data_IF_159974709475
#
_entry.id   IF_159974709475
#
_cell.length_a   1.000
_cell.length_b   1.000
_cell.length_c   1.000
_cell.angle_alpha   90.00
_cell.angle_beta   90.00
_cell.angle_gamma   90.00
#
_symmetry.space_group_name_H-M   'P 1'
#
loop_
_entity.id
_entity.type
_entity.pdbx_description
1 polymer ?
#
# COMPACT_ATOMS: atom_id res chain seq x y z
N UNK A 1 -20.72 10.72 5.11
CA UNK A 1 -20.60 9.55 5.54
C UNK A 1 -19.51 9.60 4.73
N UNK A 2 -18.13 8.42 5.27
CA UNK A 2 -16.74 8.84 4.96
C UNK A 2 -16.92 7.69 3.58
N UNK A 3 -16.74 8.38 2.62
CA UNK A 3 -16.44 8.01 0.93
C UNK A 3 -15.34 6.87 0.88
N UNK A 4 -13.86 6.99 1.68
CA UNK A 4 -12.57 6.03 1.45
C UNK A 4 -12.51 5.92 2.51
N UNK A 5 -11.28 4.48 2.52
CA UNK A 5 -10.52 4.39 4.12
C UNK A 5 -9.73 5.77 4.58
N UNK A 6 -9.38 5.54 5.96
CA UNK A 6 -8.31 5.97 6.19
C UNK A 6 -6.58 6.82 5.59
N UNK A 7 -6.34 5.87 5.71
CA UNK A 7 -5.26 5.79 4.50
C UNK A 7 -4.91 6.75 3.36
N UNK A 8 -6.25 6.42 2.56
CA UNK A 8 -6.68 7.56 1.35
C UNK A 8 -6.42 8.55 1.85
N UNK A 9 -7.87 8.99 2.95
CA UNK A 9 -7.87 10.23 3.46
C UNK A 9 -6.91 11.16 3.77
N UNK A 10 -5.70 10.65 4.85
CA UNK A 10 -4.53 10.76 5.43
C UNK A 10 -3.78 11.46 4.07
N UNK A 11 -2.98 10.64 2.98
CA UNK A 11 -2.65 10.76 2.24
C UNK A 11 -3.44 12.14 1.27
N UNK A 12 -4.23 12.20 0.98
CA UNK A 12 -5.40 13.30 0.16
C UNK A 12 -5.31 14.35 1.11
N UNK A 13 -5.52 14.66 2.48
CA UNK A 13 -5.46 15.51 3.46
C UNK A 13 -3.75 16.32 3.26
N UNK A 14 -3.06 15.38 3.51
CA UNK A 14 -1.49 15.86 2.95
C UNK A 14 -1.14 16.66 1.45
N UNK A 15 -1.66 16.55 0.53
CA UNK A 15 -1.69 16.85 -0.77
C UNK A 15 -2.04 18.44 -0.67
N UNK A 16 -0.74 19.56 -1.23
CA UNK A 16 -0.49 21.13 -1.78
C UNK A 16 -0.53 21.83 0.26
N UNK A 17 -0.40 20.69 1.10
CA UNK A 17 0.01 21.22 2.27
C UNK A 17 1.55 20.74 2.83
N UNK A 18 2.08 19.69 2.45
CA UNK A 18 3.75 19.51 2.91
C UNK A 18 4.17 20.34 1.97
N UNK A 19 5.54 20.45 1.92
CA UNK A 19 6.37 21.12 1.71
C UNK A 19 7.11 20.66 0.30
N UNK A 20 7.18 21.29 -0.77
CA UNK A 20 7.07 21.30 -2.18
C UNK A 20 8.08 19.87 -2.44
N UNK A 21 9.25 19.88 -1.54
CA UNK A 21 10.63 19.20 -1.85
C UNK A 21 9.84 17.30 -1.28
N UNK A 22 8.90 17.43 -0.30
CA UNK A 22 8.05 15.98 0.20
C UNK A 22 6.58 16.00 -1.29
N UNK A 23 7.24 14.69 -2.05
CA UNK A 23 6.48 14.14 -2.85
C UNK A 23 5.00 13.03 -2.31
N UNK A 24 4.03 12.87 -3.07
CA UNK A 24 2.48 12.18 -2.72
C UNK A 24 2.41 11.66 -3.65
N UNK A 25 2.55 10.53 -3.80
CA UNK A 25 2.38 9.64 -5.21
C UNK A 25 1.12 9.86 -5.80
N UNK A 26 0.77 9.64 -6.71
CA UNK A 26 -0.89 9.85 -7.42
C UNK A 26 -1.01 8.33 -7.13
N UNK A 27 -2.48 8.09 -6.09
CA UNK A 27 -3.16 6.64 -5.84
C UNK A 27 -4.67 6.74 -6.48
N UNK A 28 -5.24 6.26 -6.43
CA UNK A 28 -7.09 5.70 -6.61
C UNK A 28 -7.59 4.82 -5.56
N UNK A 29 -8.73 5.07 -5.07
CA UNK A 29 -9.18 4.93 -3.75
C UNK A 29 -9.98 3.88 -4.83
N UNK A 30 -11.04 2.88 -4.13
CA UNK A 30 -12.68 2.50 -4.80
C UNK A 30 -13.28 2.90 -3.24
N UNK A 31 -14.66 3.48 -3.64
CA UNK A 31 -15.15 3.72 -2.61
C UNK A 31 -15.75 3.13 -1.71
N UNK A 32 -16.57 3.19 -0.56
CA UNK A 32 -16.66 2.28 -0.06
C UNK A 32 -18.50 1.97 -0.31
N UNK A 33 -18.84 0.37 -0.57
CA UNK A 33 -19.91 0.32 -1.27
C UNK A 33 -19.98 -0.21 -2.47
N UNK A 34 -18.72 -0.28 -2.97
CA UNK A 34 -18.32 -0.99 -4.09
C UNK A 34 -18.26 -2.34 -3.96
N UNK A 35 -17.47 -3.02 -2.98
CA UNK A 35 -17.85 -4.34 -2.94
C UNK A 35 -19.13 -4.98 -2.83
N UNK A 36 -20.32 -3.80 -2.12
CA UNK A 36 -21.59 -4.64 -2.07
C UNK A 36 -22.12 -4.48 -3.29
N UNK A 37 -21.67 -3.34 -3.92
CA UNK A 37 -22.85 -3.39 -5.01
C UNK A 37 -22.37 -4.58 -5.80
N UNK A 38 -20.86 -4.74 -6.16
CA UNK A 38 -20.90 -5.62 -6.94
C UNK A 38 -21.49 -7.08 -6.89
N UNK A 39 -21.05 -7.33 -5.53
CA UNK A 39 -21.54 -8.83 -4.65
C UNK A 39 -23.15 -9.00 -4.93
N UNK A 40 -23.86 -8.00 -5.06
CA UNK A 40 -25.60 -7.69 -5.22
C UNK A 40 -25.51 -7.61 -6.65
N UNK A 41 -25.22 -7.58 -7.59
CA UNK A 41 -25.28 -7.84 -9.34
C UNK A 41 -25.81 -9.64 -9.18
N UNK A 42 -26.67 -9.49 -10.20
CA UNK A 42 -27.38 -10.48 -10.40
C UNK A 42 -26.28 -11.68 -10.93
N UNK A 43 -25.59 -11.48 -11.87
CA UNK A 43 -23.98 -12.13 -12.33
C UNK A 43 -23.69 -12.73 -11.18
N UNK A 44 -23.37 -12.43 -10.10
CA UNK A 44 -22.87 -12.49 -8.51
C UNK A 44 -23.49 -13.29 -7.71
N UNK A 45 -24.70 -13.81 -8.02
CA UNK A 45 -25.69 -14.49 -6.31
C UNK A 45 -25.32 -15.34 -6.27
N UNK A 46 -24.22 -16.00 -6.93
CA UNK A 46 -24.10 -17.68 -6.17
C UNK A 46 -22.51 -17.69 -5.54
N UNK A 47 -21.88 -16.21 -5.60
CA UNK A 47 -20.90 -16.23 -4.90
C UNK A 47 -21.75 -15.72 -3.42
N UNK A 48 -22.48 -14.76 -3.77
CA UNK A 48 -23.63 -13.50 -2.35
C UNK A 48 -23.96 -14.72 -1.45
N UNK A 49 -24.99 -16.07 -2.28
CA UNK A 49 -25.21 -17.16 -1.20
C UNK A 49 -24.09 -17.66 -0.93
N UNK A 50 -22.98 -18.01 -1.42
CA UNK A 50 -21.75 -18.87 -0.35
C UNK A 50 -21.35 -18.25 0.42
N UNK A 51 -20.78 -16.79 0.38
CA UNK A 51 -20.72 -16.06 1.32
C UNK A 51 -21.54 -16.12 2.29
N UNK A 52 -23.03 -15.97 2.31
CA UNK A 52 -24.06 -16.00 3.71
C UNK A 52 -23.60 -17.20 4.29
N UNK A 53 -23.49 -18.24 3.49
CA UNK A 53 -23.08 -19.50 4.44
C UNK A 53 -22.17 -19.30 5.13
N UNK A 54 -20.73 -18.95 4.16
CA UNK A 54 -19.69 -18.96 5.16
C UNK A 54 -19.53 -18.05 6.17
N UNK A 55 -20.38 -17.24 6.33
CA UNK A 55 -20.37 -16.11 7.07
C UNK A 55 -20.89 -16.25 8.34
N UNK A 56 -22.07 -17.55 8.31
CA UNK A 56 -22.72 -17.94 9.14
C UNK A 56 -21.71 -19.13 9.70
N UNK A 57 -20.71 -19.90 9.05
CA UNK A 57 -20.40 -20.79 9.99
C UNK A 57 -18.88 -20.17 10.58
N UNK A 58 -18.37 -19.34 9.80
CA UNK A 58 -17.81 -18.23 11.01
C UNK A 58 -18.39 -17.67 12.55
N UNK A 59 -19.29 -17.22 12.11
CA UNK A 59 -19.92 -16.60 13.48
C UNK A 59 -20.48 -18.02 14.71
N UNK A 60 -20.28 -18.92 13.86
CA UNK A 60 -21.21 -20.52 14.89
C UNK A 60 -19.13 -20.82 15.09
N UNK A 61 -18.44 -20.01 14.81
CA UNK A 61 -16.67 -20.30 15.74
C UNK A 61 -16.30 -21.48 14.61
N UNK A 62 -16.39 -21.58 13.60
CA UNK A 62 -15.86 -22.37 12.72
C UNK A 62 -14.34 -21.56 11.79
N UNK A 63 -13.84 -20.92 11.96
CA UNK A 63 -12.53 -19.93 11.48
C UNK A 63 -11.88 -20.61 10.35
N UNK A 64 -12.48 -22.47 9.86
CA UNK A 64 -11.55 -22.50 8.80
C UNK A 64 -12.20 -22.10 7.51
N UNK A 65 -13.64 -21.80 7.87
CA UNK A 65 -14.44 -20.88 6.64
C UNK A 65 -13.55 -19.88 6.20
N UNK A 66 -12.36 -19.10 6.93
CA UNK A 66 -12.13 -17.57 6.80
C UNK A 66 -11.30 -17.92 5.10
N UNK A 67 -10.64 -19.11 4.70
CA UNK A 67 -10.13 -19.74 3.90
C UNK A 67 -10.99 -19.50 2.67
N UNK A 68 -11.93 -20.12 2.55
CA UNK A 68 -13.34 -20.50 1.71
C UNK A 68 -13.86 -19.32 1.33
N UNK A 69 -14.00 -18.32 2.47
CA UNK A 69 -14.52 -16.85 2.22
C UNK A 69 -13.58 -16.13 0.98
N UNK A 70 -11.97 -15.88 1.10
CA UNK A 70 -11.26 -15.49 0.49
C UNK A 70 -11.40 -16.19 -0.78
N UNK A 71 -11.36 -17.53 -1.35
CA UNK A 71 -11.46 -18.37 -2.86
C UNK A 71 -13.01 -17.25 -2.99
N UNK A 72 -14.34 -17.81 -2.91
CA UNK A 72 -15.55 -17.47 -2.81
C UNK A 72 -15.16 -15.70 -3.25
N UNK A 73 -14.71 -14.57 -2.75
CA UNK A 73 -14.56 -13.62 -3.31
C UNK A 73 -13.83 -13.59 -4.04
N UNK A 74 -12.76 -14.43 -4.92
CA UNK A 74 -12.42 -14.01 -6.01
C UNK A 74 -12.70 -14.62 -7.14
N UNK A 75 -14.02 -15.21 -6.67
CA UNK A 75 -15.31 -15.93 -7.76
C UNK A 75 -15.66 -14.50 -8.29
N UNK A 76 -15.98 -13.56 -8.11
CA UNK A 76 -16.09 -12.50 -8.00
C UNK A 76 -16.28 -11.96 -9.64
N UNK A 77 -17.72 -11.96 -10.94
CA UNK A 77 -17.47 -11.43 -11.57
C UNK A 77 -17.45 -9.49 -11.64
N UNK A 78 -16.67 -8.92 -12.50
CA UNK A 78 -17.39 -7.53 -12.96
C UNK A 78 -18.15 -7.05 -13.51
N UNK A 79 -18.84 -5.83 -12.80
CA UNK A 79 -20.30 -5.95 -13.74
C UNK A 79 -20.04 -5.26 -14.75
N UNK A 80 -20.57 -5.45 -16.31
CA UNK A 80 -20.75 -5.12 -17.59
C UNK A 80 -20.80 -3.26 -17.48
N UNK A 81 -21.25 -2.59 -16.28
CA UNK A 81 -21.52 -1.59 -16.19
C UNK A 81 -20.28 -1.14 -15.06
N UNK A 82 -19.87 -1.68 -14.98
CA UNK A 82 -18.17 -1.30 -14.23
C UNK A 82 -17.53 -1.16 -15.23
N UNK A 83 -16.82 -2.24 -16.34
CA UNK A 83 -16.16 -2.52 -17.17
C UNK A 83 -16.42 -1.65 -18.60
N UNK A 84 -17.90 -1.11 -18.52
CA UNK A 84 -18.34 -0.30 -20.06
C UNK A 84 -18.17 0.88 -19.75
N UNK A 85 -18.77 1.25 -18.79
CA UNK A 85 -18.88 3.26 -18.41
C UNK A 85 -17.97 3.17 -16.83
N UNK A 86 -17.60 2.52 -16.02
CA UNK A 86 -16.93 3.46 -15.50
C UNK A 86 -14.99 3.21 -14.89
N UNK A 87 -15.07 1.98 -15.97
CA UNK A 87 -13.59 2.14 -16.31
C UNK A 87 -12.89 2.98 -17.21
N UNK A 88 -13.67 3.02 -18.52
CA UNK A 88 -13.43 4.29 -19.47
C UNK A 88 -12.77 5.27 -19.19
N UNK A 89 -13.72 6.02 -18.19
CA UNK A 89 -13.71 6.94 -17.81
C UNK A 89 -12.66 7.52 -16.17
N UNK A 90 -12.55 6.30 -15.78
CA UNK A 90 -11.55 6.33 -14.52
C UNK A 90 -9.86 5.99 -15.14
N UNK A 91 -9.67 5.36 -16.79
CA UNK A 91 -8.63 4.77 -17.30
C UNK A 91 -8.67 6.36 -17.52
N UNK A 92 -8.78 7.32 -18.42
CA UNK A 92 -8.83 8.51 -18.97
C UNK A 92 -8.19 9.34 -17.58
N UNK A 93 -8.91 9.27 -16.43
CA UNK A 93 -8.47 10.22 -15.61
C UNK A 93 -7.42 9.68 -14.70
N UNK A 94 -6.99 8.04 -14.58
CA UNK A 94 -5.74 7.89 -13.97
C UNK A 94 -4.46 8.38 -15.03
N UNK A 95 -4.72 8.13 -16.22
CA UNK A 95 -3.92 8.93 -17.54
C UNK A 95 -3.17 10.30 -17.59
N UNK A 96 -4.57 10.69 -17.53
CA UNK A 96 -4.22 12.38 -17.14
C UNK A 96 -3.31 12.67 -15.86
N UNK A 97 -3.53 11.60 -14.99
CA UNK A 97 -2.74 12.04 -13.47
C UNK A 97 -1.32 11.33 -13.28
N UNK A 98 -0.86 11.10 -14.78
CA UNK A 98 0.40 10.29 -15.17
C UNK A 98 0.32 8.47 -14.31
N UNK A 99 -0.71 8.20 -13.45
CA UNK A 99 -0.90 6.66 -13.19
C UNK A 99 -1.51 5.69 -14.33
N UNK A 100 -0.70 4.69 -14.41
CA UNK A 100 -0.88 3.82 -16.21
C UNK A 100 -2.37 3.19 -15.57
N UNK A 101 -3.18 2.44 -16.64
CA UNK A 101 -4.58 2.03 -16.17
C UNK A 101 -4.36 0.47 -16.25
N UNK A 102 -4.51 -0.25 -15.04
CA UNK A 102 -3.91 -1.58 -14.26
C UNK A 102 -4.85 -2.45 -16.05
N UNK A 103 -5.52 -2.14 -15.96
CA UNK A 103 -6.51 -2.70 -17.01
C UNK A 103 -6.62 -2.10 -18.70
N UNK A 104 -5.38 -1.89 -18.76
CA UNK A 104 -4.67 -1.21 -20.34
C UNK A 104 -4.38 -2.75 -21.12
N UNK A 105 -4.62 -2.54 -23.00
CA UNK A 105 -4.28 -3.93 -22.87
C UNK A 105 -5.61 -5.03 -23.30
N UNK A 106 -6.00 -4.94 -22.81
CA UNK A 106 -7.35 -5.74 -23.15
C UNK A 106 -7.61 -6.45 -21.90
N UNK A 107 -8.89 -7.74 -22.17
CA UNK A 107 -9.34 -8.27 -21.29
C UNK A 107 -8.59 -9.41 -20.09
N UNK A 108 -7.61 -9.81 -20.86
CA UNK A 108 -6.48 -10.51 -19.93
C UNK A 108 -5.52 -9.79 -19.61
N UNK A 109 -5.28 -8.72 -19.05
CA UNK A 109 -4.94 -7.65 -18.09
C UNK A 109 -5.99 -7.41 -17.35
N UNK A 110 -7.11 -7.00 -17.91
CA UNK A 110 -8.35 -6.31 -16.74
C UNK A 110 -8.25 -7.57 -15.67
N UNK A 111 -8.48 -8.77 -16.76
CA UNK A 111 -8.84 -10.11 -15.66
C UNK A 111 -7.38 -10.38 -14.21
N UNK A 112 -6.47 -9.79 -14.64
CA UNK A 112 -5.07 -9.40 -13.87
C UNK A 112 -5.48 -8.59 -12.76
N UNK A 113 -5.88 -7.35 -13.11
CA UNK A 113 -5.87 -6.53 -12.35
C UNK A 113 -7.42 -6.33 -11.19
N UNK A 114 -8.20 -7.28 -12.00
CA UNK A 114 -9.69 -7.68 -10.99
C UNK A 114 -9.45 -8.34 -10.01
N UNK A 115 -8.44 -9.18 -10.64
CA UNK A 115 -7.77 -10.41 -9.58
C UNK A 115 -7.05 -9.56 -8.18
N UNK A 116 -6.20 -8.76 -8.98
CA UNK A 116 -5.68 -7.61 -7.74
C UNK A 116 -6.36 -7.00 -6.71
N UNK A 117 -7.45 -6.63 -7.45
CA UNK A 117 -8.68 -6.04 -6.81
C UNK A 117 -9.94 -6.65 -5.86
N UNK A 118 -9.84 -7.65 -6.42
CA UNK A 118 -10.60 -8.97 -5.44
C UNK A 118 -9.79 -9.47 -4.51
N UNK A 119 -8.12 -9.85 -4.38
CA UNK A 119 -7.53 -10.52 -3.34
C UNK A 119 -7.82 -10.09 -2.15
N UNK A 120 -8.31 -10.44 -1.59
CA UNK A 120 -8.39 -10.06 0.20
C UNK A 120 -7.16 -11.05 0.55
N UNK A 121 -6.33 -9.91 0.64
CA UNK A 121 -5.14 -10.45 1.02
C UNK A 121 -4.51 -10.86 2.50
N UNK A 122 -4.18 -12.10 2.92
CA UNK A 122 -2.96 -12.08 4.36
C UNK A 122 -1.85 -12.00 3.95
N UNK A 123 -1.75 -10.27 5.06
CA UNK A 123 -0.32 -9.94 5.04
C UNK A 123 0.39 -10.70 6.27
N UNK A 124 1.79 -10.32 5.92
CA UNK A 124 2.23 -10.05 7.69
C UNK A 124 2.82 -8.37 7.32
N UNK A 125 2.41 -7.06 7.05
CA UNK A 125 1.98 -5.93 7.19
C UNK A 125 2.59 -5.24 5.46
N UNK A 126 2.71 -3.96 5.48
CA UNK A 126 2.59 -3.15 4.35
C UNK A 126 3.98 -2.70 4.16
N UNK A 127 4.86 -3.53 4.49
CA UNK A 127 6.37 -3.27 4.35
C UNK A 127 6.60 -4.07 3.40
N UNK A 128 7.63 -4.09 2.19
CA UNK A 128 8.62 -4.60 1.43
C UNK A 128 9.35 -5.28 2.42
N UNK A 129 9.23 -5.49 3.66
CA UNK A 129 10.82 -5.95 4.83
C UNK A 129 9.52 -7.23 5.31
N UNK A 130 9.76 -8.78 4.34
CA UNK A 130 10.15 -9.63 4.57
C UNK A 130 10.42 -9.72 6.74
N UNK A 131 9.70 -10.89 6.90
CA UNK A 131 10.52 -11.55 8.50
C UNK A 131 12.03 -12.08 8.17
N UNK A 132 13.13 -11.01 7.63
CA UNK A 132 14.55 -11.35 7.16
C UNK A 132 15.29 -10.88 8.46
N UNK A 133 16.48 -11.92 9.00
CA UNK A 133 17.07 -11.49 10.39
C UNK A 133 17.98 -10.09 9.72
N UNK A 134 18.39 -9.21 10.93
CA UNK A 134 19.04 -8.10 11.16
C UNK A 134 18.12 -6.64 11.16
N UNK A 135 18.90 -5.48 11.30
CA UNK A 135 17.94 -4.33 11.69
C UNK A 135 18.10 -3.61 10.39
N UNK A 136 16.92 -2.51 10.36
CA UNK A 136 16.67 -1.89 9.65
C UNK A 136 17.59 -0.48 10.31
N UNK A 137 17.90 0.60 9.41
CA UNK A 137 18.62 1.59 9.77
C UNK A 137 17.86 2.46 10.80
N UNK A 138 18.23 3.15 11.90
CA UNK A 138 17.43 3.70 12.83
C UNK A 138 18.30 5.16 13.12
N UNK A 139 17.73 5.73 13.56
CA UNK A 139 18.21 7.26 13.99
C UNK A 139 17.13 8.11 14.58
N UNK A 140 17.67 9.18 15.82
CA UNK A 140 16.50 10.30 16.17
C UNK A 140 17.17 11.41 15.98
N UNK A 141 16.41 12.54 15.73
CA UNK A 141 16.55 14.16 15.58
C UNK A 141 16.00 14.47 16.69
N UNK A 142 16.17 15.42 17.55
CA UNK A 142 15.66 16.44 18.57
C UNK A 142 14.58 17.40 17.40
N UNK A 143 13.20 18.12 18.27
CA UNK A 143 12.07 18.51 17.03
C UNK A 143 12.71 19.93 17.17
N UNK A 144 14.00 20.73 17.87
CA UNK A 144 14.53 21.99 17.62
C UNK A 144 15.19 21.95 16.93
N UNK A 145 16.20 20.94 16.56
CA UNK A 145 17.47 20.40 15.65
C UNK A 145 17.78 19.16 14.76
N UNK A 146 16.68 19.18 13.82
CA UNK A 146 16.18 18.69 12.69
C UNK A 146 17.60 17.91 11.70
N UNK A 147 18.37 19.00 11.64
CA UNK A 147 19.10 18.94 11.20
C UNK A 147 20.79 18.17 11.57
N UNK A 148 20.43 17.74 12.91
CA UNK A 148 21.52 17.25 13.52
C UNK A 148 20.84 15.43 13.97
N UNK A 149 20.67 14.58 12.97
CA UNK A 149 20.48 13.61 13.04
C UNK A 149 21.72 12.15 13.21
N UNK A 150 21.40 11.50 14.73
CA UNK A 150 21.96 10.80 15.20
C UNK A 150 21.54 9.55 15.19
N UNK A 151 22.24 8.48 14.03
CA UNK A 151 22.09 7.23 13.70
C UNK A 151 22.11 6.89 15.12
N UNK A 152 21.34 5.49 15.36
CA UNK A 152 21.09 4.39 16.25
C UNK A 152 21.34 2.94 16.26
N UNK A 153 21.42 3.01 14.69
CA UNK A 153 22.35 2.28 14.61
C UNK A 153 22.01 1.66 12.78
N UNK A 154 23.02 1.12 12.67
CA UNK A 154 23.24 0.50 10.91
C UNK A 154 22.68 -0.13 10.50
N UNK A 155 21.82 -0.47 9.08
CA UNK A 155 20.85 -1.39 8.32
C UNK A 155 22.28 -2.78 8.76
N UNK A 156 21.84 -3.91 8.61
CA UNK A 156 21.87 -4.98 8.80
C UNK A 156 21.17 -6.07 7.85
N UNK A 157 20.23 -6.20 7.19
CA UNK A 157 19.34 -6.84 6.41
C UNK A 157 20.22 -7.89 5.43
N UNK A 158 20.35 -9.06 5.23
CA UNK A 158 21.12 -9.62 4.31
C UNK A 158 20.23 -9.76 2.71
N UNK A 159 19.00 -9.55 2.97
CA UNK A 159 18.64 -9.69 1.57
C UNK A 159 17.47 -8.35 2.07
N UNK A 160 17.51 -7.72 0.50
CA UNK A 160 16.68 -6.75 -0.28
C UNK A 160 15.69 -7.38 -1.29
N UNK A 161 14.11 -7.08 -1.33
CA UNK A 161 13.22 -7.11 -1.84
C UNK A 161 13.31 -6.18 -3.38
N UNK A 162 13.75 -6.62 -4.40
CA UNK A 162 13.54 -5.60 -5.78
C UNK A 162 12.19 -6.01 -6.68
N UNK A 163 11.64 -5.15 -7.26
CA UNK A 163 10.23 -5.29 -7.80
C UNK A 163 10.68 -4.65 -8.98
N UNK A 164 10.18 -5.07 -10.55
CA UNK A 164 9.90 -4.15 -11.46
C UNK A 164 9.21 -3.10 -11.03
N UNK A 165 9.23 -1.99 -12.15
CA UNK A 165 8.11 -1.10 -12.38
C UNK A 165 6.40 -1.59 -12.50
N UNK A 166 5.59 -1.06 -11.39
CA UNK A 166 4.81 -1.79 -10.88
C UNK A 166 3.73 -0.92 -10.43
N UNK A 167 2.59 -1.13 -10.39
CA UNK A 167 1.26 -0.69 -9.86
C UNK A 167 1.48 -1.09 -8.17
N UNK A 168 1.14 -1.01 -7.32
CA UNK A 168 0.63 -1.04 -5.89
C UNK A 168 -0.96 -1.49 -5.49
N UNK A 169 -1.22 -2.24 -5.60
CA UNK A 169 -2.62 -2.53 -4.95
C UNK A 169 -2.42 -2.82 -2.98
N UNK A 170 -3.67 -1.66 -2.40
CA UNK A 170 -3.08 -2.02 -1.43
C UNK A 170 -4.71 -1.88 -0.42
N UNK A 171 -4.63 -2.28 0.62
CA UNK A 171 -5.42 -1.97 1.88
C UNK A 171 -5.85 -0.55 1.81
N UNK A 172 -6.99 -0.26 1.95
CA UNK A 172 -7.76 0.65 2.52
C UNK A 172 -8.54 0.91 3.42
N UNK A 173 -8.06 0.02 3.97
CA UNK A 173 -8.88 -0.22 5.67
C UNK A 173 -8.78 0.71 6.54
N UNK A 174 -9.90 0.77 7.45
CA UNK A 174 -9.37 1.60 8.93
C UNK A 174 -9.38 0.95 9.96
N UNK A 175 -9.18 -0.40 9.78
CA UNK A 175 -9.68 -1.73 10.58
C UNK A 175 -8.00 -1.82 11.32
N UNK A 176 -6.66 -0.88 10.83
CA UNK A 176 -5.79 -0.96 11.85
C UNK A 176 -5.73 0.22 12.79
N UNK A 177 -6.81 0.95 12.71
CA UNK A 177 -6.76 2.46 13.20
C UNK A 177 -7.71 2.16 14.42
N UNK A 178 -8.10 1.00 14.77
CA UNK A 178 -9.03 0.74 15.80
C UNK A 178 -8.55 0.54 17.02
N UNK A 179 -9.11 1.54 17.92
CA UNK A 179 -7.85 1.54 19.52
C UNK A 179 -8.23 0.07 19.93
N UNK A 180 -6.77 -0.34 20.47
CA UNK A 180 -6.64 -1.61 21.28
C UNK A 180 -6.52 -2.66 20.19
N UNK A 181 -6.84 -2.59 18.54
CA UNK A 181 -6.48 -3.52 17.85
C UNK A 181 -5.15 -2.88 17.06
N UNK A 182 -4.30 -4.27 17.33
CA UNK A 182 -3.04 -3.92 16.51
C UNK A 182 -2.64 -4.45 15.38
N UNK A 183 -3.18 -3.97 14.58
CA UNK A 183 -3.59 -4.05 13.04
C UNK A 183 -2.51 -4.17 11.97
N UNK A 184 -1.33 -3.71 12.29
CA UNK A 184 -0.08 -3.54 12.09
C UNK A 184 0.23 -4.89 11.74
N UNK A 185 0.37 -5.64 10.24
CA UNK A 185 0.77 -6.63 9.55
C UNK A 185 -0.12 -7.29 8.80
N UNK A 186 -1.40 -6.81 9.30
CA UNK A 186 -2.42 -7.70 8.86
C UNK A 186 -3.13 -7.98 7.48
N UNK A 187 -2.82 -6.62 6.70
CA UNK A 187 -2.93 -6.67 5.52
C UNK A 187 -1.63 -6.01 4.80
N UNK A 188 -1.54 -6.89 3.31
CA UNK A 188 -0.65 -6.84 2.39
C UNK A 188 -0.56 -6.18 1.60
N UNK A 189 0.42 -5.47 0.54
CA UNK A 189 0.02 -4.69 -0.78
C UNK A 189 0.48 -5.92 -1.73
N UNK A 190 -0.31 -6.02 -2.64
CA UNK A 190 -0.49 -6.79 -3.83
C UNK A 190 0.84 -5.77 -5.38
N UNK A 191 1.18 -6.20 -5.83
CA UNK A 191 2.40 -5.49 -6.73
C UNK A 191 1.83 -6.10 -8.37
N UNK A 192 1.60 -5.59 -9.22
CA UNK A 192 1.30 -5.39 -10.58
C UNK A 192 2.45 -5.11 -11.68
N UNK A 193 3.06 -5.82 -12.33
CA UNK A 193 3.94 -4.71 -13.18
C UNK A 193 3.27 -4.28 -14.25
N UNK A 194 3.74 -3.27 -14.61
CA UNK A 194 3.56 -2.31 -15.86
C UNK A 194 3.90 -3.00 -16.85
N UNK A 195 5.24 -3.77 -17.19
CA UNK A 195 5.33 -4.73 -18.33
C UNK A 195 4.92 -5.72 -18.41
N UNK A 196 4.26 -5.71 -20.06
CA UNK A 196 3.70 -6.84 -20.67
C UNK A 196 4.14 -8.50 -20.95
N UNK A 197 4.97 -8.93 -20.90
CA UNK A 197 5.51 -10.31 -20.73
C UNK A 197 5.67 -10.86 -19.75
N UNK A 198 5.24 -10.40 -18.35
CA UNK A 198 5.38 -11.13 -17.14
C UNK A 198 3.79 -11.66 -17.28
N UNK A 199 4.68 -13.12 -17.11
CA UNK A 199 3.86 -14.42 -17.20
C UNK A 199 3.63 -14.92 -15.99
N UNK A 200 3.12 -13.53 -14.87
CA UNK A 200 2.44 -14.37 -13.60
C UNK A 200 1.40 -12.78 -13.02
N UNK A 201 0.51 -13.13 -12.51
CA UNK A 201 -0.34 -12.21 -12.00
C UNK A 201 -0.23 -11.10 -11.04
N UNK A 202 0.67 -11.63 -10.10
CA UNK A 202 1.55 -10.85 -9.29
C UNK A 202 2.90 -11.01 -9.49
N UNK A 203 3.88 -9.89 -9.51
CA UNK A 203 5.21 -9.89 -9.50
C UNK A 203 5.49 -10.84 -8.11
N UNK A 204 6.75 -11.90 -8.11
CA UNK A 204 7.83 -12.23 -7.11
C UNK A 204 8.42 -11.50 -7.30
N UNK A 205 8.90 -10.75 -6.22
CA UNK A 205 10.15 -9.83 -5.61
C UNK A 205 11.20 -10.49 -6.02
N UNK A 206 12.18 -9.57 -6.37
CA UNK A 206 13.22 -10.40 -6.73
C UNK A 206 14.34 -10.07 -5.55
N UNK A 207 14.63 -11.57 -4.67
CA UNK A 207 15.32 -11.28 -3.86
C UNK A 207 16.87 -11.47 -3.79
N UNK A 208 17.78 -10.05 -3.59
CA UNK A 208 18.94 -9.61 -3.44
C UNK A 208 19.97 -9.73 -2.38
N UNK A 209 20.85 -10.36 -2.31
CA UNK A 209 22.09 -10.03 -1.40
C UNK A 209 22.24 -8.69 -1.37
N UNK A 210 22.11 -8.19 -0.03
CA UNK A 210 23.08 -7.01 0.36
C UNK A 210 24.15 -6.56 0.60
N UNK A 211 25.30 -6.14 -0.62
CA UNK A 211 26.40 -5.75 -0.20
C UNK A 211 26.05 -3.89 0.24
N UNK A 212 26.39 -4.07 1.50
CA UNK A 212 26.40 -2.29 2.36
C UNK A 212 27.19 -1.64 2.30
N UNK A 213 28.67 -2.45 1.79
CA UNK A 213 30.21 -1.91 1.90
C UNK A 213 30.56 -0.83 0.78
N UNK A 214 29.13 -0.47 -0.43
CA UNK A 214 29.68 0.50 -1.17
C UNK A 214 28.11 0.89 -0.92
N UNK A 215 27.30 1.35 -0.18
CA UNK A 215 25.85 1.92 -0.14
C UNK A 215 26.23 3.30 0.28
N UNK A 216 25.74 3.90 0.03
CA UNK A 216 25.95 5.51 0.72
C UNK A 216 25.20 5.95 1.39
N UNK A 217 24.43 5.47 1.97
CA UNK A 217 24.06 5.55 3.07
C UNK A 217 24.57 5.35 4.34
N UNK A 218 25.54 3.74 3.99
CA UNK A 218 26.84 3.78 4.95
C UNK A 218 27.81 4.56 5.09
N UNK A 219 28.49 4.27 3.56
CA UNK A 219 29.94 4.90 2.79
C UNK A 219 30.14 6.78 3.18
N UNK A 220 29.10 7.05 2.78
CA UNK A 220 28.79 8.76 2.67
C UNK A 220 27.98 9.56 3.60
N UNK A 221 29.10 10.09 4.72
CA UNK A 221 28.50 10.65 5.93
C UNK A 221 27.73 12.00 5.55
N UNK A 222 27.71 12.58 4.13
CA UNK A 222 27.36 13.37 4.02
C UNK A 222 25.71 13.49 3.25
N UNK A 223 25.82 12.04 2.14
CA UNK A 223 24.92 12.02 1.95
C UNK A 223 23.17 11.17 2.98
N UNK A 224 24.34 10.61 3.61
CA UNK A 224 23.69 9.87 4.85
C UNK A 224 23.15 11.05 5.28
N UNK A 225 23.37 12.11 6.51
CA UNK A 225 23.25 13.17 6.89
C UNK A 225 22.05 14.26 5.99
N UNK A 226 22.07 14.43 4.69
CA UNK A 226 21.22 15.18 4.08
C UNK A 226 19.52 14.21 4.22
N UNK A 227 19.61 12.72 3.67
CA UNK A 227 18.56 12.01 3.91
C UNK A 227 17.97 11.53 5.13
N UNK A 228 18.82 11.94 5.66
CA UNK A 228 17.60 11.75 7.73
C UNK A 228 17.36 12.78 7.68
N UNK A 229 18.64 13.77 7.92
CA UNK A 229 17.58 15.23 8.43
C UNK A 229 16.57 15.44 7.37
N UNK A 230 16.33 15.25 5.95
CA UNK A 230 15.22 15.44 4.98
C UNK A 230 14.19 14.36 5.82
N UNK A 231 14.51 13.26 5.93
CA UNK A 231 13.12 11.93 6.66
C UNK A 231 12.54 13.19 7.99
N UNK A 232 13.32 13.42 8.69
CA UNK A 232 13.31 14.13 9.81
C UNK A 232 12.48 15.71 9.78
N UNK A 233 12.76 16.42 8.56
CA UNK A 233 11.99 17.62 8.48
C UNK A 233 10.25 17.49 7.87
N UNK A 234 10.30 16.32 7.42
CA UNK A 234 9.21 15.80 6.47
C UNK A 234 8.37 15.04 7.68
N UNK A 235 8.92 14.55 8.50
CA UNK A 235 8.28 13.90 9.72
C UNK A 235 7.80 15.22 10.47
N UNK A 236 8.33 15.84 10.69
CA UNK A 236 7.78 17.83 12.13
C UNK A 236 6.91 18.31 10.59
N UNK A 237 6.76 18.61 9.68
CA UNK A 237 5.97 19.04 8.76
C UNK A 237 4.48 18.44 8.48
N UNK A 238 4.88 16.82 8.42
CA UNK A 238 3.97 16.34 8.14
C UNK A 238 2.60 16.39 10.08
N UNK A 239 3.14 15.83 11.07
CA UNK A 239 3.06 16.23 12.74
C UNK A 239 2.16 17.50 12.40
N UNK A 240 3.33 18.71 12.15
CA UNK A 240 2.83 20.16 12.59
C UNK A 240 1.13 20.21 11.98
N UNK A 241 0.99 19.76 10.00
CA UNK A 241 0.07 19.38 9.52
C UNK A 241 -1.53 19.20 10.26
N UNK A 242 -1.57 17.91 11.21
CA UNK A 242 -1.83 17.04 11.75
C UNK A 242 -2.26 17.42 13.42
N UNK A 243 -1.63 18.04 13.53
CA UNK A 243 -1.37 18.15 15.36
C UNK A 243 -0.79 18.00 16.42
N UNK A 244 -0.21 16.52 15.87
CA UNK A 244 -0.13 15.09 16.85
C UNK A 244 1.03 14.02 16.29
N UNK A 245 1.50 13.57 16.64
CA UNK A 245 2.56 12.42 16.60
C UNK A 245 2.02 11.59 15.50
N UNK A 246 2.78 11.24 14.40
CA UNK A 246 2.08 10.37 13.44
C UNK A 246 3.44 9.45 13.24
N UNK A 247 2.42 8.37 12.91
CA UNK A 247 3.27 7.03 12.30
C UNK A 247 3.24 7.30 10.40
N UNK A 248 4.42 7.11 9.77
CA UNK A 248 4.68 8.02 8.95
C UNK A 248 5.53 6.70 7.93
N UNK A 249 4.90 6.37 6.88
CA UNK A 249 5.49 5.57 5.54
C UNK A 249 5.86 6.26 3.95
N UNK A 250 7.24 6.24 3.99
CA UNK A 250 7.81 6.68 3.06
C UNK A 250 8.50 5.73 1.62
N UNK A 251 9.09 6.60 1.27
CA UNK A 251 10.07 5.73 -0.18
C UNK A 251 11.31 7.22 0.37
N UNK A 252 12.46 6.47 0.22
CA UNK A 252 13.46 7.41 -0.56
C UNK A 252 13.75 6.93 -1.87
N UNK A 253 13.88 8.04 -3.15
CA UNK A 253 14.01 7.54 -4.44
C UNK A 253 14.67 8.73 -5.01
N UNK A 254 15.70 8.57 -5.50
CA UNK A 254 16.96 9.49 -5.74
C UNK A 254 16.82 10.65 -5.03
N UNK A 255 17.17 10.46 -4.38
CA UNK A 255 17.33 11.45 -2.90
C UNK A 255 16.18 11.79 -2.82
N UNK A 256 14.90 12.03 -2.89
CA UNK A 256 13.86 12.61 -2.63
C UNK A 256 12.99 11.60 -2.23
N UNK A 257 12.23 12.30 -1.17
CA UNK A 257 10.91 11.90 -0.22
C UNK A 257 10.02 11.54 -0.79
N UNK A 258 9.33 10.61 -0.53
CA UNK A 258 7.73 10.38 -1.17
C UNK A 258 6.96 9.55 0.23
N UNK A 259 6.10 10.16 0.49
CA UNK A 259 5.11 10.00 1.43
C UNK A 259 3.82 9.21 1.23
N UNK A 260 3.66 7.97 1.37
CA UNK A 260 2.75 6.48 0.88
C UNK A 260 1.83 6.51 2.21
N UNK A 261 2.18 6.57 3.16
CA UNK A 261 0.78 6.77 4.17
C UNK A 261 1.02 7.90 5.65
N UNK A 262 0.12 8.19 6.11
CA UNK A 262 0.43 8.36 7.47
C UNK A 262 -0.83 8.17 8.51
N UNK A 263 -0.53 8.06 9.32
CA UNK A 263 -1.75 7.93 10.56
C UNK A 263 -1.40 8.44 11.86
N UNK A 264 -2.02 9.20 12.85
CA UNK A 264 -1.93 9.07 14.39
C UNK A 264 -0.97 8.05 15.04
N UNK A 265 0.28 8.31 15.07
CA UNK A 265 0.59 7.42 16.30
C UNK A 265 -0.09 7.24 17.68
N UNK A 266 -0.50 5.72 18.01
CA UNK A 266 -1.27 5.12 19.07
C UNK A 266 -0.72 4.82 19.98
#
# INVERSE_FOLDING_TARGET
MQKVGAKSRNIAHLKGKVPSWVNIPTSVAFPFGVFETVLSDDLNQVVADNLQILKRKLHDGDFCALGEIRSTVLELSAPPQLIFFFVPQRAKKMQRSGMPWPGDEGSQRWEQAWTAIKKVVMGLGETLVGAYPGRALSFICKKNDLDAPQVLGYPSKPVGLFIRPSIIFRSDSNGEDLEGYAGAGLYDSGTMSVEYNALFLLIEEEKVIIDYSSDPLIVDGEFRHSILSSIAWAGSAIEDIYGSAQDIEGVVKDGKIYVVQTRPQM
#
